data_IF_118712452828
#
_entry.id   IF_118712452828
#
_cell.length_a   1.000
_cell.length_b   1.000
_cell.length_c   1.000
_cell.angle_alpha   90.00
_cell.angle_beta   90.00
_cell.angle_gamma   90.00
#
_symmetry.space_group_name_H-M   'P 1'
#
loop_
_entity.id
_entity.type
_entity.pdbx_description
1 polymer ?
#
# COMPACT_ATOMS: atom_id res chain seq x y z
N UNK A 1 10.58 -4.78 -14.23
CA UNK A 1 9.28 -4.90 -13.72
C UNK A 1 9.30 -5.92 -12.93
N UNK A 2 9.28 -6.14 -11.70
CA UNK A 2 8.23 -7.30 -10.99
C UNK A 2 7.34 -7.74 -11.12
N UNK A 3 6.55 -7.97 -11.93
CA UNK A 3 5.51 -8.90 -11.96
C UNK A 3 5.35 -10.20 -11.24
N UNK A 4 4.75 -10.21 -9.95
CA UNK A 4 4.98 -10.91 -9.06
C UNK A 4 3.84 -12.13 -10.02
N UNK A 5 4.38 -13.56 -10.15
CA UNK A 5 4.07 -14.35 -10.31
C UNK A 5 3.42 -15.56 -9.49
N UNK A 6 2.00 -15.05 -9.69
CA UNK A 6 0.77 -14.98 -8.49
C UNK A 6 0.76 -14.56 -6.97
N UNK A 7 1.51 -13.96 -6.40
CA UNK A 7 1.31 -12.73 -5.73
C UNK A 7 0.01 -11.52 -6.11
N UNK A 8 -0.87 -11.77 -5.62
CA UNK A 8 -2.08 -10.66 -5.47
C UNK A 8 -1.95 -9.76 -4.10
N UNK A 9 -1.55 -9.77 -3.36
CA UNK A 9 -1.24 -9.10 -2.23
C UNK A 9 0.57 -8.47 -1.87
N UNK A 10 0.27 -7.51 -1.26
CA UNK A 10 1.42 -6.76 -1.47
C UNK A 10 1.23 -5.89 0.26
N UNK A 11 2.01 -6.10 0.97
CA UNK A 11 2.61 -5.36 2.17
C UNK A 11 3.28 -4.35 2.20
N UNK A 12 2.92 -2.83 1.81
CA UNK A 12 3.75 -1.67 1.82
C UNK A 12 4.00 -0.82 3.02
N UNK A 13 4.83 -0.90 3.44
CA UNK A 13 5.90 -0.62 4.64
C UNK A 13 5.96 1.15 4.02
N UNK A 14 5.03 1.94 4.82
CA UNK A 14 5.48 3.44 4.41
C UNK A 14 6.20 4.52 5.80
N UNK A 15 6.10 3.31 6.71
CA UNK A 15 6.23 3.90 8.00
C UNK A 15 4.89 4.78 8.97
N UNK A 16 4.93 5.15 10.00
CA UNK A 16 3.97 5.69 10.54
C UNK A 16 4.24 7.44 10.84
N UNK A 17 5.54 8.15 10.14
CA UNK A 17 5.84 9.59 10.46
C UNK A 17 5.85 10.03 11.49
N UNK A 18 6.16 9.38 12.80
CA UNK A 18 6.20 10.15 14.00
C UNK A 18 7.33 10.61 14.11
N UNK A 19 8.30 10.79 13.17
CA UNK A 19 9.79 11.87 12.81
C UNK A 19 9.73 12.90 11.66
N UNK A 20 8.70 12.49 11.00
CA UNK A 20 8.54 13.79 9.91
C UNK A 20 8.46 14.67 10.81
N UNK A 21 8.99 16.08 9.84
CA UNK A 21 8.37 17.99 10.46
C UNK A 21 7.25 17.62 10.02
N UNK A 22 6.58 18.19 10.71
CA UNK A 22 5.05 18.30 11.34
C UNK A 22 4.28 17.25 10.78
N UNK A 23 3.62 16.85 10.04
CA UNK A 23 2.54 15.84 9.28
C UNK A 23 3.31 14.69 8.55
N UNK A 24 2.80 13.29 8.53
CA UNK A 24 2.77 12.27 7.83
C UNK A 24 3.24 12.39 6.54
N UNK A 25 4.19 11.96 5.93
CA UNK A 25 4.20 12.60 4.41
C UNK A 25 3.80 11.29 3.47
N UNK A 26 4.46 9.93 3.40
CA UNK A 26 4.61 8.98 2.87
C UNK A 26 3.35 8.29 2.68
N UNK A 27 2.38 7.99 4.10
CA UNK A 27 1.18 8.09 3.92
C UNK A 27 0.29 8.40 3.23
N UNK A 28 0.05 9.25 3.12
CA UNK A 28 -0.77 10.35 2.36
C UNK A 28 -0.89 9.87 0.93
N UNK A 29 0.42 10.03 0.32
CA UNK A 29 1.00 9.52 -0.73
C UNK A 29 0.79 8.70 -1.13
N UNK A 30 1.28 7.61 -0.72
CA UNK A 30 0.87 6.17 -0.96
C UNK A 30 -0.89 6.13 -1.17
N UNK A 31 -1.64 6.57 0.05
CA UNK A 31 -2.79 6.46 -0.42
C UNK A 31 -3.09 7.26 -1.86
N UNK A 32 -2.99 8.19 -1.90
CA UNK A 32 -3.48 9.27 -3.21
C UNK A 32 -2.92 8.24 -4.22
N UNK A 33 -1.71 7.57 -4.74
CA UNK A 33 -1.26 6.70 -5.64
C UNK A 33 -2.16 5.32 -5.91
N UNK A 34 -2.29 4.71 -4.91
CA UNK A 34 -3.55 3.82 -4.74
C UNK A 34 -4.59 4.28 -5.28
N UNK A 35 -5.31 5.56 -5.24
CA UNK A 35 -6.69 6.05 -5.93
C UNK A 35 -6.27 6.08 -7.16
N UNK A 36 -5.45 6.89 -7.62
CA UNK A 36 -5.06 7.10 -8.85
C UNK A 36 -4.61 6.11 -10.08
N UNK A 37 -4.69 4.69 -9.38
CA UNK A 37 -4.44 4.10 -9.95
C UNK A 37 -5.35 2.49 -9.59
N UNK A 38 -6.96 2.49 -10.26
CA UNK A 38 -7.65 2.04 -10.00
C UNK A 38 -7.77 0.11 -11.44
N UNK A 39 -7.00 0.98 -12.13
CA UNK A 39 -6.58 -0.57 -13.06
C UNK A 39 -5.96 -1.32 -12.83
N UNK A 40 -4.66 -1.17 -11.46
CA UNK A 40 -3.81 -2.08 -11.10
C UNK A 40 -4.25 -2.35 -9.46
N UNK A 41 -5.14 -1.44 -8.95
CA UNK A 41 -5.34 -1.69 -7.30
C UNK A 41 -6.89 -2.19 -7.11
N UNK A 42 -7.04 -3.61 -6.71
CA UNK A 42 -8.23 -3.80 -6.40
C UNK A 42 -9.12 -3.57 -5.10
N UNK A 43 -8.20 -3.32 -4.17
CA UNK A 43 -8.56 -2.70 -3.13
C UNK A 43 -7.28 -2.30 -2.04
N UNK A 44 -7.60 -1.91 -0.94
CA UNK A 44 -6.48 -1.64 0.03
C UNK A 44 -6.86 -1.30 1.47
N UNK A 45 -5.93 -1.46 2.57
CA UNK A 45 -6.51 -1.96 4.02
C UNK A 45 -5.39 -1.53 4.83
N UNK A 46 -5.45 -0.78 5.71
CA UNK A 46 -4.30 -1.19 7.24
C UNK A 46 -3.89 -2.42 7.19
N UNK A 47 -2.62 -2.73 7.33
CA UNK A 47 -1.91 -4.02 7.81
C UNK A 47 -2.48 -4.17 9.26
N UNK A 48 -2.98 -5.40 9.79
CA UNK A 48 -2.67 -6.33 11.18
C UNK A 48 -1.68 -5.07 12.10
N UNK A 49 -1.93 -5.27 13.49
CA UNK A 49 -0.92 -4.29 14.19
C UNK A 49 0.29 -4.96 13.73
N UNK A 50 0.45 -6.49 14.17
CA UNK A 50 1.56 -7.22 13.98
C UNK A 50 2.46 -6.93 12.78
N UNK A 51 1.80 -6.89 12.01
CA UNK A 51 2.61 -6.33 10.43
C UNK A 51 2.75 -5.13 10.32
N UNK A 52 2.67 -4.16 11.13
CA UNK A 52 2.98 -2.68 10.94
C UNK A 52 2.00 -1.76 11.29
N UNK A 53 0.64 -2.05 11.65
CA UNK A 53 -0.55 -1.26 11.76
C UNK A 53 -0.86 0.12 10.91
N UNK A 54 -0.97 1.19 11.43
CA UNK A 54 -1.11 2.24 10.30
C UNK A 54 0.08 2.88 9.80
N UNK A 55 1.42 1.67 10.22
CA UNK A 55 2.57 2.49 9.55
C UNK A 55 2.30 1.29 8.19
N UNK A 56 1.64 0.74 7.40
CA UNK A 56 1.93 -0.91 6.85
C UNK A 56 0.24 -0.74 6.28
N UNK A 57 -0.03 -0.79 4.79
CA UNK A 57 -1.17 -0.97 4.24
C UNK A 57 -0.61 -2.56 3.29
N UNK A 58 -2.19 -3.64 3.66
CA UNK A 58 -2.32 -4.66 2.45
C UNK A 58 -3.12 -4.16 1.41
N UNK A 59 -2.15 -4.40 0.21
CA UNK A 59 -2.67 -3.65 -0.94
C UNK A 59 -2.63 -4.79 -1.92
N UNK A 60 -4.16 -5.44 -2.27
CA UNK A 60 -4.52 -6.24 -3.98
C UNK A 60 -4.89 -5.84 -4.74
N UNK A 61 -3.84 -6.53 -5.60
CA UNK A 61 -3.97 -6.12 -7.09
C UNK A 61 -4.87 -6.71 -7.97
N UNK A 62 -5.06 -6.28 -9.18
CA UNK A 62 -5.83 -6.86 -9.85
C UNK A 62 -4.74 -7.97 -10.83
N UNK A 63 -5.65 -8.76 -11.03
CA UNK A 63 -4.83 -9.94 -11.57
C UNK A 63 -4.55 -9.16 -12.97
N UNK A 64 -3.67 -9.37 -13.96
CA UNK A 64 -3.35 -8.62 -15.20
C UNK A 64 -4.09 -9.81 -16.02
N UNK A 65 -4.69 -9.18 -16.94
CA UNK A 65 -5.62 -9.48 -18.30
C UNK A 65 -4.58 -10.70 -18.52
N UNK A 66 -5.07 -11.78 -18.88
CA UNK A 66 -3.96 -12.88 -19.45
C UNK A 66 -4.53 -12.92 -21.16
#
# INVERSE_FOLDING_TARGET
AHRARGTRELLVVHGKGLRSEGAPVIAPLVRRWLKDHPEDVAGWRPAPRDWGGEGALVIVLRKAAS
#
